data_IF_419336888242
#
_entry.id   IF_419336888242
#
_cell.length_a   1.000
_cell.length_b   1.000
_cell.length_c   1.000
_cell.angle_alpha   90.00
_cell.angle_beta   90.00
_cell.angle_gamma   90.00
#
_symmetry.space_group_name_H-M   'P 1'
#
loop_
_entity.id
_entity.type
_entity.pdbx_description
1 polymer ?
#
# COMPACT_ATOMS: atom_id res chain seq x y z
N UNK A 1 10.83 -1.26 10.30
CA UNK A 1 9.23 -1.40 9.93
C UNK A 1 9.28 -2.43 9.86
N UNK A 2 8.21 -3.21 9.74
CA UNK A 2 7.62 -4.86 9.63
C UNK A 2 7.31 -5.12 7.98
N UNK A 3 8.09 -6.21 7.58
CA UNK A 3 8.33 -6.64 5.93
C UNK A 3 6.94 -7.41 5.66
N UNK A 4 5.83 -7.45 6.82
CA UNK A 4 4.79 -8.69 6.70
C UNK A 4 4.73 -9.82 5.80
N UNK A 5 5.58 -10.59 6.33
CA UNK A 5 5.86 -11.67 5.69
C UNK A 5 6.07 -12.62 6.39
N UNK A 6 5.46 -12.63 7.82
CA UNK A 6 5.26 -13.78 8.67
C UNK A 6 3.96 -13.50 9.46
N UNK A 7 3.24 -14.65 9.45
CA UNK A 7 2.06 -14.38 10.47
C UNK A 7 1.99 -14.71 11.90
N UNK A 8 3.35 -15.61 11.75
CA UNK A 8 3.43 -15.72 13.60
C UNK A 8 4.20 -14.17 14.27
N UNK A 9 4.50 -13.16 13.43
CA UNK A 9 5.03 -11.97 13.81
C UNK A 9 3.83 -11.40 14.33
N UNK A 10 2.36 -11.83 14.55
CA UNK A 10 1.06 -11.08 14.43
C UNK A 10 0.19 -11.60 15.16
N UNK A 11 0.80 -13.08 15.80
CA UNK A 11 0.26 -13.51 16.74
C UNK A 11 -0.25 -13.27 18.10
N UNK A 12 0.18 -12.67 18.97
CA UNK A 12 0.21 -11.57 19.53
C UNK A 12 -0.43 -10.61 19.72
N UNK A 13 -0.84 -9.81 18.34
CA UNK A 13 -1.60 -8.88 18.09
C UNK A 13 -3.20 -9.29 18.72
N UNK A 14 -4.08 -7.91 18.88
CA UNK A 14 -4.93 -7.79 19.27
C UNK A 14 -6.10 -8.02 17.56
N UNK A 15 -7.39 -8.60 17.27
CA UNK A 15 -7.76 -8.94 16.09
C UNK A 15 -7.78 -7.42 15.39
N UNK A 16 -8.43 -6.76 16.07
CA UNK A 16 -8.86 -5.32 15.62
C UNK A 16 -7.16 -4.08 15.06
N UNK A 17 -6.23 -4.99 15.55
CA UNK A 17 -4.89 -4.04 15.21
C UNK A 17 -4.66 -3.48 13.74
N UNK A 18 -4.30 -2.69 13.27
CA UNK A 18 -3.77 -2.22 11.90
C UNK A 18 -2.30 -2.20 12.14
N UNK A 19 -2.05 -2.68 10.93
CA UNK A 19 0.14 -2.92 10.71
C UNK A 19 0.32 -2.24 9.70
N UNK A 20 1.42 -1.64 9.77
CA UNK A 20 2.19 -0.64 8.72
C UNK A 20 3.33 -1.70 8.49
N UNK A 21 3.02 -1.87 6.82
CA UNK A 21 4.12 -3.03 6.04
C UNK A 21 4.49 -1.91 5.41
N UNK A 22 5.91 -2.58 4.97
CA UNK A 22 6.99 -1.58 4.05
C UNK A 22 7.12 -2.57 2.59
N UNK A 23 6.78 -2.33 1.31
CA UNK A 23 7.26 -2.95 0.20
C UNK A 23 8.43 -2.21 -0.65
N UNK A 24 8.96 -3.27 -1.05
CA UNK A 24 9.74 -3.04 -1.98
C UNK A 24 10.14 -2.68 -3.06
N UNK A 25 8.86 -3.65 -3.55
CA UNK A 25 8.26 -3.59 -5.37
C UNK A 25 6.77 -4.18 -5.01
N UNK A 26 6.53 -3.86 -6.12
CA UNK A 26 4.87 -4.07 -6.49
C UNK A 26 4.32 -5.90 -5.60
N UNK A 27 5.42 -6.87 -6.24
CA UNK A 27 5.07 -8.18 -6.33
C UNK A 27 5.17 -8.52 -4.53
N UNK A 28 6.00 -7.86 -3.82
CA UNK A 28 6.01 -7.80 -2.24
C UNK A 28 4.77 -7.08 -1.88
N UNK A 29 4.31 -5.92 -2.27
CA UNK A 29 3.06 -5.68 -1.95
C UNK A 29 2.11 -6.70 -2.10
N UNK A 30 1.62 -7.50 -3.14
CA UNK A 30 0.60 -8.09 -3.37
C UNK A 30 1.06 -9.27 -2.35
N UNK A 31 1.75 -10.03 -2.39
CA UNK A 31 2.14 -11.08 -1.41
C UNK A 31 1.90 -10.63 -0.22
N UNK A 32 2.12 -9.46 0.10
CA UNK A 32 1.79 -9.01 1.43
C UNK A 32 0.32 -8.69 1.88
N UNK A 33 -0.33 -8.17 0.24
CA UNK A 33 -1.68 -8.28 0.70
C UNK A 33 -2.30 -9.74 1.03
N UNK A 34 -1.91 -11.08 0.31
CA UNK A 34 -2.42 -12.03 0.30
C UNK A 34 -1.90 -12.73 1.46
N UNK A 35 -0.94 -12.44 2.00
CA UNK A 35 -0.39 -13.11 3.37
C UNK A 35 -0.99 -12.56 4.50
N UNK A 36 -1.38 -11.25 4.59
CA UNK A 36 -2.41 -10.37 5.42
C UNK A 36 -4.26 -11.41 5.45
N UNK A 37 -4.74 -11.44 3.87
CA UNK A 37 -5.81 -12.50 3.93
C UNK A 37 -6.31 -13.61 4.63
N UNK A 38 -5.10 -14.09 4.54
CA UNK A 38 -4.98 -15.28 5.92
C UNK A 38 -4.74 -15.76 7.27
N UNK A 39 -4.69 -13.79 7.47
CA UNK A 39 -4.19 -13.57 9.04
C UNK A 39 -5.46 -13.39 9.76
N UNK A 40 -6.24 -13.91 10.76
CA UNK A 40 -7.26 -13.48 11.76
C UNK A 40 -6.99 -12.74 12.47
N UNK A 41 -5.19 -12.20 13.01
CA UNK A 41 -5.54 -11.42 13.88
C UNK A 41 -4.70 -9.99 13.50
N UNK A 42 -5.23 -9.67 11.87
CA UNK A 42 -5.11 -7.96 11.90
C UNK A 42 -6.11 -7.61 10.96
N UNK A 43 -7.39 -6.60 11.18
CA UNK A 43 -7.97 -5.76 10.44
C UNK A 43 -7.91 -5.73 9.46
N UNK A 44 -7.35 -4.93 8.89
CA UNK A 44 -6.18 -4.03 7.75
C UNK A 44 -4.52 -3.12 8.00
N UNK A 45 -4.24 -3.29 6.85
CA UNK A 45 -3.33 -2.50 6.64
C UNK A 45 -2.59 -1.43 5.60
N UNK A 46 -1.65 -0.89 6.58
CA UNK A 46 -0.97 0.51 5.75
C UNK A 46 -0.02 0.04 5.49
N UNK A 47 0.29 0.19 3.75
CA UNK A 47 1.21 -0.21 2.45
C UNK A 47 1.80 0.79 2.40
N UNK A 48 3.85 0.77 2.52
CA UNK A 48 4.50 1.98 2.10
C UNK A 48 5.04 1.66 1.13
N UNK A 49 4.79 2.48 -0.02
CA UNK A 49 5.15 2.20 -1.33
C UNK A 49 5.03 3.52 -2.46
N UNK A 50 6.27 2.67 -3.34
CA UNK A 50 6.36 4.38 -4.12
C UNK A 50 6.74 4.45 -5.22
N UNK A 51 5.91 3.27 -6.15
CA UNK A 51 5.84 2.77 -7.53
C UNK A 51 4.70 3.88 -7.71
N UNK A 52 4.83 4.93 -8.87
CA UNK A 52 4.27 5.63 -9.85
C UNK A 52 2.64 4.13 -10.95
N UNK A 53 3.53 3.38 -10.76
CA UNK A 53 2.59 2.65 -11.56
C UNK A 53 1.33 1.69 -11.22
N UNK A 54 1.97 2.03 -9.50
CA UNK A 54 0.53 1.22 -8.49
C UNK A 54 -0.89 1.43 -9.44
N UNK A 55 -0.63 2.67 -9.99
CA UNK A 55 -2.28 2.94 -10.66
C UNK A 55 -2.73 2.39 -11.66
N UNK A 56 -2.26 1.23 -12.49
CA UNK A 56 -2.44 0.34 -13.47
C UNK A 56 -2.87 -0.90 -12.95
N UNK A 57 -3.08 -0.98 -11.67
CA UNK A 57 -3.81 -2.16 -10.90
C UNK A 57 -4.57 -1.80 -10.40
N UNK A 58 -5.84 -2.95 -10.31
CA UNK A 58 -7.22 -3.36 -9.69
C UNK A 58 -7.06 -4.32 -8.52
N UNK A 59 -5.74 -4.79 -8.35
CA UNK A 59 -6.12 -6.86 -7.83
C UNK A 59 -5.39 -5.99 -6.30
N UNK A 60 -6.63 -5.74 -5.51
CA UNK A 60 -6.29 -5.68 -3.99
C UNK A 60 -7.33 -6.62 -2.86
N UNK A 61 -6.60 -7.96 -2.74
CA UNK A 61 -7.06 -8.84 -1.92
C UNK A 61 -7.51 -8.76 -0.44
N UNK A 62 -7.50 -8.07 -0.24
CA UNK A 62 -6.76 -7.94 1.67
C UNK A 62 -7.30 -6.17 1.77
N UNK A 63 -8.04 -5.55 3.12
CA UNK A 63 -8.11 -4.23 3.30
C UNK A 63 -7.22 -3.39 3.09
N UNK A 64 -7.19 -2.25 3.03
CA UNK A 64 -5.73 -1.68 3.15
C UNK A 64 -5.70 -0.07 2.24
N UNK A 65 -4.98 0.76 2.73
CA UNK A 65 -4.56 2.02 1.88
C UNK A 65 -2.96 1.58 1.55
N UNK A 66 -2.26 1.84 0.23
CA UNK A 66 -1.72 2.16 -0.20
C UNK A 66 -0.74 3.91 0.26
N UNK A 67 0.24 4.04 1.18
CA UNK A 67 0.80 5.69 1.43
C UNK A 67 2.23 5.30 0.55
N UNK A 68 2.69 6.72 0.31
CA UNK A 68 4.13 6.91 0.12
C UNK A 68 4.94 7.04 0.82
N UNK A 69 6.22 6.59 0.73
CA UNK A 69 7.43 7.04 2.14
C UNK A 69 7.41 8.07 2.40
N UNK A 70 6.87 9.25 2.06
CA UNK A 70 6.58 10.85 2.33
C UNK A 70 5.77 11.41 3.25
N UNK A 71 4.57 10.55 3.40
CA UNK A 71 3.48 10.05 4.43
C UNK A 71 3.98 9.16 5.25
N UNK A 72 4.86 8.19 5.09
CA UNK A 72 4.96 7.13 5.91
C UNK A 72 5.78 7.66 7.48
N UNK A 73 6.84 8.69 7.45
CA UNK A 73 7.09 9.48 8.15
C UNK A 73 6.33 9.97 9.37
N UNK A 74 4.64 10.50 9.33
CA UNK A 74 4.07 10.70 9.60
C UNK A 74 3.24 9.78 10.83
N UNK A 75 3.16 8.59 9.94
CA UNK A 75 2.35 7.55 10.36
C UNK A 75 3.03 6.73 11.33
N UNK A 76 4.46 6.51 11.38
CA UNK A 76 5.49 5.94 12.32
C UNK A 76 5.37 7.03 13.04
N UNK A 77 5.82 8.33 13.25
CA UNK A 77 6.06 9.27 14.25
C UNK A 77 4.59 9.00 15.30
N UNK A 78 3.65 9.28 14.73
CA UNK A 78 1.97 9.28 15.45
C UNK A 78 2.18 7.36 16.03
N UNK A 79 2.43 6.58 15.62
CA UNK A 79 2.48 5.40 16.13
C UNK A 79 3.75 5.20 17.57
N UNK A 80 4.51 5.75 17.47
CA UNK A 80 5.93 5.62 18.21
C UNK A 80 5.40 7.16 19.63
N UNK A 81 4.84 8.17 19.06
CA UNK A 81 4.56 9.23 20.83
C UNK A 81 3.33 8.77 20.94
N UNK A 82 2.37 8.37 20.35
CA UNK A 82 0.93 7.84 21.26
C UNK A 82 1.74 7.13 22.98
N UNK A 83 2.51 6.60 22.96
CA UNK A 83 2.71 5.70 24.41
C UNK A 83 2.19 6.55 25.58
N UNK A 84 1.76 7.71 25.83
CA UNK A 84 1.34 8.46 26.52
C UNK A 84 -0.71 8.59 26.56
N UNK A 85 -0.74 8.35 25.67
CA UNK A 85 -2.42 8.33 25.39
C UNK A 85 -3.13 7.04 25.65
N UNK A 86 -4.05 6.79 26.74
CA UNK A 86 -4.70 6.04 27.88
C UNK A 86 -4.99 4.78 26.62
N UNK A 87 -5.31 5.06 25.06
CA UNK A 87 -5.81 4.03 24.51
C UNK A 87 -4.88 3.43 22.97
N UNK A 88 -3.59 4.08 23.17
CA UNK A 88 -2.93 3.96 22.00
C UNK A 88 -2.67 4.63 20.90
N UNK A 89 -2.05 4.64 19.54
CA UNK A 89 -2.54 5.11 18.25
C UNK A 89 -4.14 4.46 17.56
N UNK A 90 -5.10 4.98 17.28
CA UNK A 90 -5.92 4.53 16.49
C UNK A 90 -6.08 5.59 14.98
N UNK A 91 -6.38 4.63 14.00
CA UNK A 91 -6.87 5.18 12.81
C UNK A 91 -8.00 4.47 12.40
N UNK A 92 -8.79 5.03 11.25
CA UNK A 92 -9.72 5.14 10.76
C UNK A 92 -9.16 5.35 9.12
N UNK A 93 -9.81 3.76 8.18
CA UNK A 93 -10.07 3.88 7.11
C UNK A 93 -10.94 3.37 5.99
N UNK A 94 -11.32 4.58 5.60
CA UNK A 94 -12.26 4.19 4.90
C UNK A 94 -12.21 4.05 3.13
N UNK A 95 -13.03 2.67 2.44
CA UNK A 95 -12.77 2.21 1.42
C UNK A 95 -14.26 2.42 0.44
N UNK A 96 -13.83 2.04 -0.68
CA UNK A 96 -14.88 2.19 -1.49
C UNK A 96 -15.05 3.59 -2.08
N UNK A 97 -13.98 4.45 -1.74
CA UNK A 97 -13.88 5.99 -2.20
C UNK A 97 -13.69 6.32 -3.93
N UNK A 98 -13.99 7.34 -4.71
CA UNK A 98 -13.66 7.35 -5.92
C UNK A 98 -13.61 8.79 -6.09
N UNK A 99 -12.09 9.38 -6.40
CA UNK A 99 -11.61 10.79 -6.25
C UNK A 99 -11.49 11.32 -7.45
N UNK A 100 -11.95 11.98 -8.05
CA UNK A 100 -12.28 12.47 -9.38
C UNK A 100 -10.79 13.58 -9.05
N UNK A 101 -11.04 14.47 -10.79
CA UNK A 101 -10.17 15.41 -10.58
C UNK A 101 -8.69 15.76 -9.79
N UNK A 102 -7.80 14.63 -9.80
CA UNK A 102 -6.75 14.88 -9.14
C UNK A 102 -6.01 15.90 -10.00
N UNK A 103 -4.82 16.27 -9.96
CA UNK A 103 -4.02 17.01 -10.08
C UNK A 103 -2.89 16.57 -11.33
N UNK A 104 -2.39 17.21 -12.27
CA UNK A 104 -1.86 16.81 -13.66
C UNK A 104 -2.26 15.07 -13.73
N UNK A 105 -3.46 15.44 -14.56
CA UNK A 105 -4.21 14.21 -15.33
C UNK A 105 -4.61 15.10 -16.79
N UNK A 106 -4.51 14.22 -18.29
CA UNK A 106 -3.87 12.88 -17.86
C UNK A 106 -2.00 12.72 -17.89
N UNK A 107 -2.04 11.47 -17.24
CA UNK A 107 -0.55 11.33 -18.11
C UNK A 107 -0.53 10.05 -18.53
N UNK A 108 0.61 9.57 -19.44
CA UNK A 108 0.60 8.46 -20.25
C UNK A 108 0.59 7.16 -19.70
N UNK A 109 0.75 6.37 -19.13
CA UNK A 109 0.42 5.21 -18.81
C UNK A 109 2.01 4.45 -18.90
N UNK A 110 2.91 3.85 -18.33
CA UNK A 110 3.78 2.91 -18.29
C UNK A 110 3.88 1.98 -18.76
N UNK A 111 2.92 1.04 -19.66
CA UNK A 111 2.42 0.08 -20.76
C UNK A 111 3.12 0.86 -21.91
N UNK A 112 2.00 2.01 -21.90
CA UNK A 112 1.96 2.66 -23.02
C UNK A 112 3.23 2.72 -24.23
N UNK A 113 2.70 1.99 -25.45
CA UNK A 113 4.03 1.70 -26.48
C UNK A 113 4.43 3.24 -27.10
N UNK A 114 5.86 3.12 -27.02
CA UNK A 114 6.33 4.87 -27.87
C UNK A 114 6.81 4.54 -29.15
N UNK A 115 6.58 5.61 -29.88
CA UNK A 115 6.60 5.19 -31.17
C UNK A 115 8.77 5.93 -31.34
N UNK A 116 9.12 6.29 -32.24
CA UNK A 116 8.65 5.70 -33.72
C UNK A 116 8.10 4.36 -34.11
N UNK A 117 7.52 4.27 -34.82
CA UNK A 117 7.30 3.21 -35.77
C UNK A 117 8.08 2.47 -35.96
N UNK A 118 8.58 1.28 -36.02
CA UNK A 118 9.59 0.13 -36.59
C UNK A 118 9.41 0.09 -38.19
N UNK A 119 8.04 0.06 -38.30
CA UNK A 119 7.67 -0.75 -39.50
C UNK A 119 7.91 0.64 -40.72
N UNK A 120 8.30 1.25 -40.45
CA UNK A 120 8.72 2.92 -41.76
C UNK A 120 9.99 2.56 -41.97
N UNK A 121 10.80 1.62 -41.53
CA UNK A 121 12.28 1.26 -42.20
C UNK A 121 12.37 -0.54 -42.28
N UNK A 122 11.73 -0.82 -43.52
CA UNK A 122 11.62 -1.30 -44.40
C UNK A 122 11.56 -1.22 -46.20
N UNK A 123 12.90 -1.31 -46.29
CA UNK A 123 13.74 -1.30 -47.93
C UNK A 123 12.79 -1.94 -49.04
#
# INVERSE_FOLDING_TARGET
MSRCNSIHLFSDLNPSSIVVCESGNFNSLFKQSIFLSYSNFVSTAIFIFDNPDLHEFADFPYPGVVISRKQSAGVINYTRNSNGVRAGPYANIQLEETLLGTKRNPIAASYSSRGPSLAVHGS
#
